data_IF_574137214893
#
_entry.id   IF_574137214893
#
_cell.length_a   1.000
_cell.length_b   1.000
_cell.length_c   1.000
_cell.angle_alpha   90.00
_cell.angle_beta   90.00
_cell.angle_gamma   90.00
#
_symmetry.space_group_name_H-M   'P 1'
#
loop_
_entity.id
_entity.type
_entity.pdbx_description
1 polymer ?
#
# COMPACT_ATOMS: atom_id res chain seq x y z
N UNK A 1 -8.49 -5.69 6.75
CA UNK A 1 -8.01 -5.17 8.07
C UNK A 1 -6.69 -5.84 8.17
N UNK A 2 -5.85 -4.92 7.95
CA UNK A 2 -4.25 -5.32 8.25
C UNK A 2 -3.79 -4.21 9.53
N UNK A 3 -3.40 -5.31 10.20
CA UNK A 3 -2.93 -4.88 11.97
C UNK A 3 -0.90 -5.35 12.04
N UNK A 4 -0.12 -4.27 11.98
CA UNK A 4 1.06 -3.95 11.76
C UNK A 4 1.35 -3.95 13.23
N UNK A 5 2.68 -4.55 13.71
CA UNK A 5 2.91 -4.01 15.29
C UNK A 5 3.95 -3.14 15.41
N UNK A 6 4.83 -2.73 13.87
CA UNK A 6 5.58 -1.94 13.61
C UNK A 6 6.07 -1.52 12.17
N UNK A 7 5.91 -0.53 11.97
CA UNK A 7 6.05 -0.36 10.51
C UNK A 7 6.83 1.20 10.44
N UNK A 8 7.65 0.76 9.35
CA UNK A 8 8.70 2.07 9.37
C UNK A 8 8.09 2.88 8.15
N UNK A 9 7.81 3.98 8.53
CA UNK A 9 6.53 5.10 7.72
C UNK A 9 7.07 5.71 6.28
N UNK A 10 8.55 5.70 6.14
CA UNK A 10 9.04 6.49 5.20
C UNK A 10 9.50 4.75 3.96
N UNK A 11 9.99 4.20 4.05
CA UNK A 11 10.10 2.62 3.47
C UNK A 11 9.35 2.48 3.24
N UNK A 12 8.32 1.60 4.61
CA UNK A 12 7.89 0.57 5.05
C UNK A 12 6.30 0.62 4.56
N UNK A 13 5.88 1.49 4.58
CA UNK A 13 4.54 2.02 4.50
C UNK A 13 4.32 2.38 3.48
N UNK A 14 4.69 2.59 2.29
CA UNK A 14 4.20 2.98 1.10
C UNK A 14 4.46 1.43 0.45
N UNK A 15 5.38 0.81 0.25
CA UNK A 15 5.27 -0.74 0.30
C UNK A 15 4.12 -1.38 0.59
N UNK A 16 4.11 -1.35 2.21
CA UNK A 16 2.95 -2.57 2.62
C UNK A 16 1.78 -1.84 2.42
N UNK A 17 1.39 -0.58 2.09
CA UNK A 17 0.13 -0.08 1.61
C UNK A 17 -0.33 -0.71 0.20
N UNK A 18 0.54 -0.27 -1.01
CA UNK A 18 0.69 -1.24 -1.88
C UNK A 18 0.52 -2.29 -1.66
N UNK A 19 1.27 -3.65 -1.64
CA UNK A 19 1.15 -4.75 -1.16
C UNK A 19 0.03 -5.56 -1.04
N UNK A 20 -0.52 -4.78 0.35
CA UNK A 20 -1.55 -5.45 0.83
C UNK A 20 -2.76 -4.63 -0.31
N UNK A 21 -3.25 -3.47 -0.60
CA UNK A 21 -4.15 -3.14 -1.65
C UNK A 21 -4.18 -4.00 -2.73
N UNK A 22 -3.08 -4.27 -3.47
CA UNK A 22 -3.27 -5.19 -4.47
C UNK A 22 -3.17 -6.78 -4.10
N UNK A 23 -2.87 -7.19 -2.94
CA UNK A 23 -3.15 -8.90 -2.45
C UNK A 23 -5.03 -8.76 -2.14
N UNK A 24 -5.64 -7.34 -1.69
CA UNK A 24 -6.65 -7.43 -1.57
C UNK A 24 -7.53 -7.54 -2.99
N UNK A 25 -7.08 -6.80 -3.70
CA UNK A 25 -7.90 -6.51 -5.22
C UNK A 25 -7.62 -8.07 -6.21
N UNK A 26 -6.66 -8.70 -5.74
CA UNK A 26 -6.06 -10.25 -6.28
C UNK A 26 -7.56 -11.19 -5.76
N UNK A 27 -7.55 -11.39 -4.15
CA UNK A 27 -7.99 -12.26 -4.07
C UNK A 27 -9.17 -11.78 -4.02
N UNK A 28 -10.11 -10.62 -4.12
CA UNK A 28 -11.40 -10.23 -4.66
C UNK A 28 -11.55 -10.80 -6.03
N UNK A 29 -11.09 -10.69 -7.09
CA UNK A 29 -11.03 -10.22 -8.22
C UNK A 29 -10.93 -12.95 -8.60
N UNK A 30 -10.21 -13.36 -7.55
CA UNK A 30 -10.18 -14.70 -7.50
C UNK A 30 -11.51 -15.22 -7.01
N UNK A 31 -12.27 -14.49 -6.11
CA UNK A 31 -13.50 -15.41 -5.66
C UNK A 31 -14.77 -14.83 -6.05
N UNK A 32 -14.19 -13.81 -7.37
CA UNK A 32 -15.67 -13.16 -7.50
C UNK A 32 -16.13 -12.05 -7.00
N UNK A 33 -15.68 -11.35 -5.84
CA UNK A 33 -16.50 -10.24 -5.11
C UNK A 33 -16.12 -8.86 -5.03
N UNK A 34 -16.96 -8.04 -4.77
CA UNK A 34 -16.82 -6.51 -4.72
C UNK A 34 -15.22 -6.02 -3.97
N UNK A 35 -14.88 -4.99 -4.37
CA UNK A 35 -13.55 -4.08 -3.57
C UNK A 35 -14.15 -3.95 -2.59
N UNK A 36 -13.59 -4.13 -1.58
CA UNK A 36 -14.23 -3.36 -0.16
C UNK A 36 -13.10 -2.35 0.45
N UNK A 37 -13.33 -1.81 1.27
CA UNK A 37 -12.38 -0.88 1.90
C UNK A 37 -11.29 -1.46 2.64
N UNK A 38 -10.09 -0.95 2.45
CA UNK A 38 -8.70 -1.12 3.19
C UNK A 38 -8.68 -0.30 4.12
N UNK A 39 -8.29 -0.87 5.26
CA UNK A 39 -7.63 -0.85 6.46
C UNK A 39 -6.15 -0.67 6.96
N UNK A 40 -5.89 0.03 7.56
CA UNK A 40 -4.18 -0.47 7.75
C UNK A 40 -4.24 0.39 9.02
N UNK A 41 -4.56 -0.96 9.90
CA UNK A 41 -4.17 -0.21 11.47
C UNK A 41 -2.52 -0.43 12.10
N UNK A 42 -1.50 0.32 12.79
CA UNK A 42 -0.25 0.40 13.05
C UNK A 42 0.03 0.80 14.87
N UNK A 43 0.67 -0.40 15.50
CA UNK A 43 1.05 0.04 16.77
C UNK A 43 2.05 0.80 16.88
N UNK A 44 3.23 0.63 16.10
CA UNK A 44 4.40 1.50 16.41
C UNK A 44 4.66 2.17 15.05
N UNK A 45 4.31 3.24 14.07
CA UNK A 45 4.74 4.29 13.46
C UNK A 45 5.93 4.98 13.57
N UNK A 46 7.01 4.87 12.56
CA UNK A 46 8.12 5.39 12.78
C UNK A 46 8.90 5.51 12.02
N UNK A 47 9.69 6.66 12.26
CA UNK A 47 11.27 7.07 11.46
C UNK A 47 12.45 6.33 12.06
N UNK A 48 12.87 5.99 10.67
CA UNK A 48 14.33 5.96 11.30
C UNK A 48 15.10 7.03 10.69
N UNK A 49 16.22 7.59 12.42
CA UNK A 49 17.45 8.57 12.06
C UNK A 49 18.05 8.75 10.82
N UNK A 50 18.26 7.69 10.02
CA UNK A 50 18.98 7.75 8.75
C UNK A 50 18.76 8.35 7.53
N UNK A 51 17.10 7.76 7.56
CA UNK A 51 16.46 8.66 6.37
C UNK A 51 15.95 10.19 6.69
N UNK A 52 16.13 10.79 8.00
CA UNK A 52 15.36 11.83 7.77
C UNK A 52 15.86 13.26 6.72
N UNK A 53 16.86 13.37 6.35
CA UNK A 53 17.48 13.82 5.18
C UNK A 53 16.32 13.92 3.72
N UNK A 54 15.94 12.17 3.69
CA UNK A 54 15.73 12.18 2.65
C UNK A 54 14.20 12.44 2.83
N UNK A 55 12.97 12.37 4.07
CA UNK A 55 12.25 12.43 4.82
C UNK A 55 12.22 13.98 4.09
N UNK A 56 13.13 14.94 4.27
CA UNK A 56 13.20 16.55 4.52
C UNK A 56 13.13 16.73 3.04
N UNK A 57 13.65 15.83 2.26
CA UNK A 57 14.19 16.44 0.76
C UNK A 57 12.44 15.58 0.03
N UNK A 58 11.77 14.67 0.59
CA UNK A 58 10.62 14.30 0.02
C UNK A 58 8.93 15.55 0.34
N UNK A 59 9.17 16.14 1.09
CA UNK A 59 8.61 17.24 2.01
C UNK A 59 8.81 18.08 1.53
N UNK A 60 9.58 18.54 0.83
CA UNK A 60 9.76 19.75 -0.22
C UNK A 60 9.73 19.32 -1.65
N UNK A 61 9.21 18.54 -2.03
CA UNK A 61 9.19 18.03 -3.70
C UNK A 61 7.42 18.52 -3.77
N UNK A 62 6.22 19.11 -2.51
CA UNK A 62 5.08 19.54 -2.80
C UNK A 62 4.39 18.63 -2.81
N UNK A 63 3.35 18.85 -3.52
CA UNK A 63 1.92 18.07 -3.65
C UNK A 63 2.24 16.87 -5.05
N UNK A 64 1.98 15.72 -3.54
CA UNK A 64 1.84 14.32 -4.68
C UNK A 64 0.64 14.61 -5.01
N UNK A 65 0.72 14.00 -6.50
CA UNK A 65 -0.57 14.13 -7.59
C UNK A 65 -2.07 12.94 -6.58
N UNK A 66 -2.73 13.15 -6.68
CA UNK A 66 -3.96 11.86 -6.06
C UNK A 66 -4.48 10.95 -7.19
N UNK A 67 -4.16 11.45 -8.58
CA UNK A 67 -4.66 10.51 -9.53
C UNK A 67 -3.89 9.47 -8.95
N UNK A 68 -4.89 8.26 -9.46
CA UNK A 68 -4.64 6.99 -9.15
C UNK A 68 -3.45 6.66 -10.59
N UNK A 69 -2.36 6.10 -10.12
CA UNK A 69 -1.25 6.24 -11.35
C UNK A 69 -1.09 4.54 -12.00
N UNK A 70 -2.21 3.76 -10.82
CA UNK A 70 -2.44 2.22 -11.44
C UNK A 70 -3.67 2.22 -11.87
N UNK A 71 -4.23 1.44 -12.91
CA UNK A 71 -5.64 0.73 -13.21
C UNK A 71 -5.67 -0.02 -12.16
N UNK A 72 -6.90 -0.63 -12.78
CA UNK A 72 -7.58 -1.57 -12.12
C UNK A 72 -6.27 -3.06 -12.53
N UNK A 73 -6.88 -4.34 -11.48
CA UNK A 73 -6.47 -5.66 -11.42
C UNK A 73 -6.67 -6.06 -12.74
N UNK A 74 -6.23 -6.77 -13.39
CA UNK A 74 -7.11 -7.43 -14.94
C UNK A 74 -8.06 -8.62 -14.35
N UNK A 75 -9.22 -8.83 -15.47
CA UNK A 75 -9.95 -10.07 -14.47
C UNK A 75 -8.90 -11.26 -14.88
N UNK A 76 -9.75 -11.75 -13.71
CA UNK A 76 -8.58 -13.20 -13.23
C UNK A 76 -9.73 -14.78 -12.87
N UNK A 77 -9.80 -15.62 -13.73
CA UNK A 77 -10.44 -16.87 -13.26
C UNK A 77 -9.78 -17.86 -12.24
N UNK A 78 -8.40 -17.76 -12.33
CA UNK A 78 -7.72 -19.04 -11.29
C UNK A 78 -6.54 -18.37 -10.97
N UNK A 79 -5.87 -18.89 -10.53
CA UNK A 79 -4.31 -18.76 -9.89
C UNK A 79 -3.67 -18.80 -10.93
N UNK A 80 -3.70 -19.44 -12.26
CA UNK A 80 -2.59 -20.03 -13.19
C UNK A 80 -2.43 -18.67 -14.10
N UNK A 81 -3.90 -17.60 -13.65
CA UNK A 81 -3.83 -16.12 -14.68
C UNK A 81 -2.66 -15.34 -14.13
N UNK A 82 -1.95 -15.70 -12.90
CA UNK A 82 -0.90 -14.77 -12.30
C UNK A 82 0.59 -14.81 -12.76
#
# INVERSE_FOLDING_TARGET
>A
FVCMRSNDAFMGLPHDVFAFTMLQELVARLIGCELGHYHHFVSSLHLYKNDLEKVEALQKEGFMSTLPVMGSMPEMHSLDDI
#
